data_IF_510368579315
#
_entry.id   IF_510368579315
#
_cell.length_a   1.000
_cell.length_b   1.000
_cell.length_c   1.000
_cell.angle_alpha   90.00
_cell.angle_beta   90.00
_cell.angle_gamma   90.00
#
_symmetry.space_group_name_H-M   'P 1'
#
loop_
_entity.id
_entity.type
_entity.pdbx_description
1 polymer ?
#
# COMPACT_ATOMS: atom_id res chain seq x y z
N UNK A 1 -10.30 -32.61 9.22
CA UNK A 1 -9.71 -31.12 9.52
C UNK A 1 -8.59 -31.01 9.78
N UNK A 2 -7.47 -30.39 9.57
CA UNK A 2 -5.95 -30.87 9.70
C UNK A 2 -6.06 -29.71 10.57
N UNK A 3 -4.44 -29.70 11.37
CA UNK A 3 -4.42 -28.38 12.76
C UNK A 3 -4.39 -27.39 12.12
N UNK A 4 -3.58 -26.68 11.04
CA UNK A 4 -3.26 -25.89 9.94
C UNK A 4 -4.95 -25.50 10.30
N UNK A 5 -5.59 -25.96 9.35
CA UNK A 5 -7.05 -25.52 8.90
C UNK A 5 -8.32 -25.25 10.32
N UNK A 6 -7.78 -26.13 11.33
CA UNK A 6 -8.48 -25.51 12.92
C UNK A 6 -7.90 -24.20 13.71
N UNK A 7 -6.57 -24.04 12.87
CA UNK A 7 -6.12 -22.28 13.49
C UNK A 7 -5.96 -21.51 12.79
N UNK A 8 -6.80 -21.89 11.57
CA UNK A 8 -7.40 -20.75 10.60
C UNK A 8 -8.57 -20.36 10.88
N UNK A 9 -9.40 -21.28 11.37
CA UNK A 9 -11.26 -21.17 11.87
C UNK A 9 -10.98 -20.24 13.20
N UNK A 10 -10.20 -20.92 14.27
CA UNK A 10 -10.53 -20.14 15.62
C UNK A 10 -10.10 -18.48 15.32
N UNK A 11 -8.21 -17.91 14.43
CA UNK A 11 -8.56 -16.80 14.61
C UNK A 11 -9.34 -16.46 13.31
N UNK A 12 -9.86 -16.58 12.37
CA UNK A 12 -11.01 -15.86 12.38
C UNK A 12 -11.59 -15.81 12.75
N UNK A 13 -12.62 -16.78 13.83
CA UNK A 13 -13.48 -16.32 15.08
C UNK A 13 -13.17 -15.91 16.10
N UNK A 14 -11.99 -15.29 16.19
CA UNK A 14 -11.28 -14.55 17.04
C UNK A 14 -11.19 -13.12 16.60
N UNK A 15 -11.28 -12.73 15.61
CA UNK A 15 -11.19 -11.85 14.62
C UNK A 15 -12.44 -10.30 15.16
N UNK A 16 -12.70 -9.42 15.31
CA UNK A 16 -13.58 -8.94 15.48
C UNK A 16 -14.49 -8.28 14.03
N UNK A 17 -15.88 -8.41 13.82
CA UNK A 17 -16.10 -7.85 12.32
C UNK A 17 -16.15 -6.52 11.84
N UNK A 18 -15.60 -6.47 11.37
CA UNK A 18 -15.00 -5.25 10.29
C UNK A 18 -15.85 -4.31 9.66
N UNK A 19 -16.68 -3.66 10.12
CA UNK A 19 -17.47 -2.86 9.32
C UNK A 19 -16.91 -1.79 8.32
N UNK A 20 -17.40 -1.05 7.43
CA UNK A 20 -17.25 -0.53 6.66
C UNK A 20 -15.90 0.88 7.38
N UNK A 21 -14.74 1.03 6.81
CA UNK A 21 -13.94 1.97 7.21
C UNK A 21 -14.41 3.71 7.00
N UNK A 22 -15.44 3.90 6.05
CA UNK A 22 -15.79 5.43 6.21
C UNK A 22 -16.86 5.64 7.32
N UNK A 23 -17.51 4.42 7.71
CA UNK A 23 -18.36 4.76 9.37
C UNK A 23 -17.93 4.50 10.76
N UNK A 24 -16.37 4.48 10.44
CA UNK A 24 -15.65 3.78 11.74
C UNK A 24 -15.12 4.67 12.64
N UNK A 25 -16.26 5.24 13.85
CA UNK A 25 -15.06 6.14 15.18
C UNK A 25 -13.55 5.70 15.59
N UNK A 26 -14.01 4.14 15.56
CA UNK A 26 -12.73 3.57 15.97
C UNK A 26 -13.02 1.82 16.07
N UNK A 27 -11.54 1.49 15.11
CA UNK A 27 -11.10 0.14 15.24
C UNK A 27 -11.69 -0.57 15.77
N UNK A 28 -12.14 -1.90 15.56
CA UNK A 28 -12.53 -2.93 16.76
C UNK A 28 -11.72 -3.93 16.89
N UNK A 29 -10.42 -3.99 16.98
CA UNK A 29 -9.54 -4.28 17.65
C UNK A 29 -8.25 -3.20 17.96
N UNK A 30 -7.38 -3.24 18.70
CA UNK A 30 -5.85 -2.30 18.86
C UNK A 30 -4.88 -3.33 18.20
N UNK A 31 -3.63 -2.44 17.49
CA UNK A 31 -2.63 -3.43 16.94
C UNK A 31 -2.00 -4.39 17.68
N UNK A 32 -2.32 -4.14 19.57
CA UNK A 32 -1.49 -5.33 20.59
C UNK A 32 -2.20 -6.66 20.66
N UNK A 33 -3.62 -6.54 20.49
CA UNK A 33 -4.73 -7.71 20.61
C UNK A 33 -4.37 -8.42 19.23
N UNK A 34 -4.68 -7.41 17.79
CA UNK A 34 -3.97 -8.27 16.77
C UNK A 34 -3.14 -9.37 16.48
N UNK A 35 -1.92 -8.19 17.12
CA UNK A 35 -0.56 -9.10 16.93
C UNK A 35 -0.81 -10.49 17.92
N UNK A 36 -1.26 -10.31 18.98
CA UNK A 36 -1.99 -11.65 20.35
C UNK A 36 -2.79 -12.83 19.18
N UNK A 37 -3.45 -12.01 18.29
CA UNK A 37 -4.30 -13.26 17.75
C UNK A 37 -3.86 -13.89 16.47
N UNK A 38 -3.12 -13.32 15.60
CA UNK A 38 -1.72 -13.57 14.73
C UNK A 38 -0.78 -14.12 15.48
N UNK A 39 -0.84 -14.79 16.30
CA UNK A 39 0.24 -16.10 16.97
C UNK A 39 -0.68 -17.42 16.50
N UNK A 40 -1.79 -17.40 16.34
CA UNK A 40 -2.62 -18.50 16.36
C UNK A 40 -2.03 -19.02 14.63
N UNK A 41 -1.61 -18.05 13.85
CA UNK A 41 -0.78 -18.48 12.50
C UNK A 41 -0.24 -19.74 12.33
N UNK A 42 -0.04 -20.89 11.09
CA UNK A 42 0.92 -21.31 11.10
C UNK A 42 2.46 -20.41 11.22
N UNK A 43 3.68 -20.63 11.27
CA UNK A 43 4.40 -20.30 11.00
C UNK A 43 5.20 -19.66 9.58
N UNK A 44 4.90 -20.25 9.23
CA UNK A 44 4.98 -19.97 7.35
C UNK A 44 3.84 -18.48 7.28
N UNK A 45 3.01 -18.55 7.47
CA UNK A 45 1.88 -17.83 7.27
C UNK A 45 1.86 -16.30 7.73
N UNK A 46 2.71 -16.40 9.35
CA UNK A 46 2.79 -15.57 10.22
C UNK A 46 4.11 -14.54 10.17
N UNK A 47 4.94 -15.43 8.77
CA UNK A 47 6.02 -14.88 8.61
C UNK A 47 5.96 -13.86 7.41
N UNK A 48 4.63 -14.56 6.37
CA UNK A 48 4.16 -13.33 5.40
C UNK A 48 3.27 -12.62 5.89
N UNK A 49 2.41 -12.78 7.27
CA UNK A 49 1.68 -11.92 7.72
C UNK A 49 2.63 -10.33 8.27
N UNK A 50 3.73 -11.11 8.94
CA UNK A 50 4.60 -9.85 9.58
C UNK A 50 5.35 -9.18 8.61
N UNK A 51 5.97 -9.44 7.36
CA UNK A 51 5.99 -9.12 6.21
C UNK A 51 5.35 -7.62 5.92
N UNK A 52 4.14 -7.99 5.51
CA UNK A 52 3.00 -7.27 5.16
C UNK A 52 2.35 -6.31 6.78
N UNK A 53 2.99 -6.47 7.63
CA UNK A 53 2.69 -5.28 8.79
C UNK A 53 4.15 -4.24 8.58
N UNK A 54 4.93 -4.82 8.35
CA UNK A 54 6.39 -4.29 8.60
C UNK A 54 6.18 -3.30 6.94
N UNK A 55 5.90 -3.88 5.65
CA UNK A 55 5.76 -2.84 4.38
C UNK A 55 5.03 -1.62 5.08
N UNK A 56 3.67 -2.02 5.74
CA UNK A 56 2.61 -1.27 6.01
C UNK A 56 2.44 0.09 7.32
N UNK A 57 3.79 -0.51 8.09
CA UNK A 57 4.25 0.10 8.98
C UNK A 57 5.29 1.54 8.38
N UNK A 58 6.27 0.89 7.35
CA UNK A 58 7.45 1.32 6.78
C UNK A 58 6.55 2.34 6.16
N UNK A 59 5.15 2.77 5.45
CA UNK A 59 4.56 3.45 4.77
C UNK A 59 4.01 4.47 5.52
N UNK A 60 3.95 4.37 6.51
CA UNK A 60 3.31 5.06 7.54
C UNK A 60 4.55 6.00 7.72
N UNK A 61 5.74 6.18 7.99
CA UNK A 61 6.92 6.67 8.36
C UNK A 61 6.95 8.26 7.20
N UNK A 62 7.38 9.67 8.34
CA UNK A 62 6.95 10.64 7.63
C UNK A 62 8.21 10.97 6.83
N UNK A 63 8.26 11.28 5.83
CA UNK A 63 8.91 12.88 5.34
C UNK A 63 10.30 12.31 4.58
N UNK A 64 11.25 11.88 4.47
CA UNK A 64 12.97 11.60 4.40
C UNK A 64 12.79 10.39 3.28
N UNK A 65 11.72 9.57 2.97
CA UNK A 65 12.18 7.95 1.89
C UNK A 65 12.26 8.76 0.86
N UNK A 66 13.72 8.66 0.04
CA UNK A 66 13.94 8.91 -1.31
C UNK A 66 12.79 7.70 -2.11
N UNK A 67 12.40 8.24 -3.07
CA UNK A 67 11.53 7.74 -4.43
C UNK A 67 12.95 5.91 -4.62
N UNK A 68 13.81 6.30 -4.66
CA UNK A 68 14.87 4.91 -4.33
C UNK A 68 14.28 4.23 -3.40
N UNK A 69 14.34 4.67 -1.86
CA UNK A 69 14.25 3.78 -1.34
C UNK A 69 12.96 2.80 -0.93
N UNK A 70 12.10 3.91 -1.67
CA UNK A 70 10.63 3.38 -1.88
C UNK A 70 10.86 2.04 -2.50
N UNK A 71 11.19 2.26 -3.82
CA UNK A 71 10.92 1.52 -4.42
C UNK A 71 12.24 0.04 -4.66
N UNK A 72 13.68 0.24 -3.64
CA UNK A 72 14.13 -0.59 -2.82
C UNK A 72 13.50 -1.75 -2.22
N UNK A 73 12.47 -1.47 -1.15
CA UNK A 73 11.60 -2.12 -0.11
C UNK A 73 10.78 -2.45 -0.96
N UNK A 74 9.94 -1.86 -2.21
CA UNK A 74 9.20 -2.71 -2.98
C UNK A 74 9.83 -3.57 -3.53
N UNK A 75 11.04 -4.25 -4.12
CA UNK A 75 11.83 -5.07 -5.03
C UNK A 75 12.30 -6.06 -3.99
N UNK A 76 12.24 -5.77 -3.37
CA UNK A 76 13.13 -6.84 -2.09
C UNK A 76 11.49 -7.45 -1.56
N UNK A 77 10.01 -7.15 -1.11
CA UNK A 77 9.26 -7.56 -0.63
C UNK A 77 8.33 -8.46 -2.32
N UNK A 78 8.58 -7.59 -3.43
CA UNK A 78 8.53 -8.49 -4.35
C UNK A 78 9.20 -9.86 -4.68
N UNK A 79 10.31 -9.46 -4.61
CA UNK A 79 11.65 -10.59 -4.53
C UNK A 79 11.22 -11.91 -3.48
N UNK A 80 10.63 -11.64 -2.13
CA UNK A 80 10.39 -12.47 -1.14
C UNK A 80 8.91 -13.07 -1.08
N UNK A 81 8.37 -12.13 -2.18
CA UNK A 81 6.59 -12.34 -2.32
C UNK A 81 6.37 -12.35 -3.72
N UNK A 82 6.70 -13.42 -4.80
CA UNK A 82 6.58 -12.58 -6.16
C UNK A 82 4.86 -12.71 -7.20
N UNK A 83 4.33 -13.97 -6.05
CA UNK A 83 2.78 -14.04 -6.20
C UNK A 83 1.86 -13.87 -5.22
N UNK A 84 1.34 -12.76 -4.59
CA UNK A 84 0.44 -12.90 -3.57
C UNK A 84 -0.40 -11.58 -3.43
N UNK A 85 -0.97 -11.77 -2.72
CA UNK A 85 -2.21 -10.76 -2.53
C UNK A 85 -1.11 -9.15 -1.25
N UNK A 86 -0.38 -9.61 -0.83
CA UNK A 86 0.59 -8.77 -0.20
C UNK A 86 1.42 -7.57 -1.28
N UNK A 87 1.99 -8.91 -2.40
CA UNK A 87 2.85 -7.54 -3.55
C UNK A 87 1.23 -7.00 -4.68
N UNK A 88 0.74 -7.58 -4.47
CA UNK A 88 -0.66 -6.60 -5.25
C UNK A 88 -0.72 -5.51 -5.04
N UNK A 89 -1.24 -5.66 -3.68
CA UNK A 89 -1.35 -4.38 -2.22
C UNK A 89 0.02 -3.34 -2.50
N UNK A 90 0.82 -3.76 -2.55
CA UNK A 90 2.06 -2.95 -2.57
C UNK A 90 2.18 -1.98 -3.86
N UNK A 91 1.62 -2.77 -4.87
CA UNK A 91 1.95 -2.15 -6.01
C UNK A 91 0.53 -1.08 -6.00
N UNK A 92 -0.60 -1.44 -5.74
CA UNK A 92 -1.55 -0.91 -5.56
C UNK A 92 -1.26 0.76 -4.63
N UNK A 93 -0.57 0.45 -3.85
CA UNK A 93 -0.11 1.47 -2.75
C UNK A 93 1.36 2.61 -3.68
N UNK A 94 2.12 1.72 -4.17
CA UNK A 94 3.05 2.28 -5.11
C UNK A 94 2.53 3.22 -6.15
N UNK A 95 1.49 2.77 -6.63
CA UNK A 95 0.35 3.39 -7.79
C UNK A 95 -0.14 4.96 -7.15
N UNK A 96 -0.32 4.73 -5.89
CA UNK A 96 -1.22 5.58 -5.43
C UNK A 96 0.32 6.75 -4.96
N UNK A 97 0.96 6.40 -4.64
CA UNK A 97 2.18 7.38 -4.01
C UNK A 97 2.31 7.57 -5.52
N UNK A 98 3.00 7.44 -6.73
CA UNK A 98 3.45 7.83 -7.76
C UNK A 98 2.77 8.94 -8.39
N UNK A 99 0.61 8.34 -8.32
CA UNK A 99 0.16 9.72 -8.71
C UNK A 99 0.29 10.68 -8.21
N UNK A 100 0.19 10.80 -6.52
CA UNK A 100 0.21 11.55 -5.40
C UNK A 100 1.46 12.76 -5.54
N UNK A 101 2.42 12.15 -6.50
CA UNK A 101 3.87 12.78 -6.58
C UNK A 101 3.93 13.45 -7.62
N UNK A 102 3.36 12.91 -8.68
CA UNK A 102 2.66 13.47 -10.01
C UNK A 102 1.90 14.45 -9.82
N UNK A 103 0.65 14.88 -9.04
CA UNK A 103 -0.20 15.97 -8.67
C UNK A 103 0.53 17.21 -8.20
N UNK A 104 1.31 16.67 -6.92
CA UNK A 104 1.95 17.23 -6.17
C UNK A 104 3.08 18.57 -6.90
N UNK A 105 3.71 17.62 -7.86
CA UNK A 105 4.57 18.23 -9.19
C UNK A 105 3.59 19.21 -9.70
N UNK A 106 2.68 18.87 -10.36
CA UNK A 106 1.43 20.31 -11.11
C UNK A 106 1.13 20.80 -10.08
N UNK A 107 0.69 20.83 -9.37
CA UNK A 107 0.84 21.61 -8.26
C UNK A 107 1.73 22.96 -7.88
N UNK A 108 2.69 22.20 -7.79
CA UNK A 108 4.20 22.91 -7.68
C UNK A 108 4.74 23.74 -8.57
N UNK A 109 4.41 23.77 -10.09
CA UNK A 109 4.89 24.11 -10.93
C UNK A 109 6.30 23.37 -11.43
N UNK A 110 6.87 22.01 -10.88
CA UNK A 110 7.97 21.66 -11.01
C UNK A 110 7.95 20.49 -12.26
N UNK A 111 9.02 20.28 -12.79
CA UNK A 111 9.17 19.43 -13.89
C UNK A 111 9.09 17.95 -13.32
N UNK A 112 8.54 17.03 -14.29
CA UNK A 112 8.58 15.59 -13.86
C UNK A 112 9.59 14.66 -13.67
N UNK A 113 10.31 13.90 -12.91
CA UNK A 113 11.25 13.19 -13.33
C UNK A 113 11.61 12.31 -13.95
N UNK A 114 12.60 12.09 -13.80
CA UNK A 114 12.49 10.72 -14.74
C UNK A 114 11.71 9.33 -14.39
N UNK A 115 12.00 8.12 -15.34
CA UNK A 115 10.93 7.17 -15.30
C UNK A 115 11.16 6.49 -14.00
N UNK A 116 12.25 6.80 -12.92
CA UNK A 116 12.58 5.83 -11.91
C UNK A 116 12.26 6.25 -10.51
N UNK A 117 11.16 7.08 -10.14
CA UNK A 117 10.80 7.76 -9.13
C UNK A 117 9.72 6.83 -8.63
N UNK A 118 9.00 5.43 -9.51
CA UNK A 118 7.95 5.53 -8.89
C UNK A 118 7.31 4.30 -9.99
N UNK A 119 6.28 3.90 -9.77
CA UNK A 119 5.91 2.78 -10.52
C UNK A 119 5.85 2.99 -12.48
N UNK A 120 7.15 2.15 -13.21
CA UNK A 120 6.91 2.98 -14.14
C UNK A 120 5.69 3.27 -15.50
N UNK A 121 4.61 2.53 -15.45
CA UNK A 121 3.63 2.45 -16.03
C UNK A 121 3.22 4.10 -15.87
N UNK A 122 2.73 4.34 -14.38
CA UNK A 122 1.98 5.43 -14.29
C UNK A 122 3.14 6.38 -13.99
N UNK A 123 4.55 6.91 -14.12
CA UNK A 123 5.56 7.82 -14.32
C UNK A 123 5.59 8.22 -15.77
N UNK A 124 5.46 6.76 -17.23
CA UNK A 124 4.99 7.34 -17.72
C UNK A 124 4.11 7.63 -18.74
N UNK A 125 2.93 7.45 -17.80
CA UNK A 125 1.63 7.97 -18.49
C UNK A 125 1.67 9.56 -17.84
N UNK A 126 2.27 9.87 -16.68
CA UNK A 126 2.31 11.54 -15.95
C UNK A 126 2.79 12.22 -17.09
N UNK A 127 4.26 11.37 -17.15
CA UNK A 127 5.05 12.25 -18.43
C UNK A 127 4.45 12.75 -19.64
N UNK A 128 3.96 11.60 -20.07
CA UNK A 128 2.81 12.19 -21.37
C UNK A 128 1.97 13.08 -21.64
N UNK A 129 0.86 13.16 -20.12
CA UNK A 129 0.10 14.13 -19.82
C UNK A 129 0.78 15.34 -19.17
N UNK A 130 1.79 15.76 -19.00
CA UNK A 130 2.34 16.72 -17.99
C UNK A 130 1.56 17.78 -17.88
N UNK A 131 1.30 18.16 -19.76
CA UNK A 131 0.71 19.60 -19.58
C UNK A 131 -0.84 19.42 -19.09
N UNK A 132 -1.41 18.31 -19.25
CA UNK A 132 -3.17 18.41 -18.67
C UNK A 132 -3.04 18.36 -17.70
N UNK A 133 -4.52 18.72 -17.04
CA UNK A 133 -4.52 18.69 -15.98
C UNK A 133 -5.26 17.05 -15.19
N UNK A 134 -4.69 17.07 -14.04
CA UNK A 134 -4.07 15.98 -13.33
C UNK A 134 -3.66 14.88 -14.27
N UNK A 135 -2.99 15.20 -15.11
CA UNK A 135 -2.24 14.05 -15.93
C UNK A 135 -3.66 13.18 -16.70
N UNK A 136 -4.63 13.43 -16.92
CA UNK A 136 -5.75 12.22 -16.71
C UNK A 136 -6.07 11.18 -16.64
N UNK A 137 -5.37 11.59 -15.20
CA UNK A 137 -5.33 10.13 -14.18
C UNK A 137 -6.87 9.78 -13.58
N UNK A 138 -8.01 10.52 -13.96
CA UNK A 138 -9.37 10.60 -13.33
C UNK A 138 -9.87 9.21 -13.88
N UNK A 139 -9.47 9.04 -15.47
CA UNK A 139 -10.33 8.03 -15.58
C UNK A 139 -9.85 6.39 -14.66
N UNK A 140 -8.31 6.28 -14.18
CA UNK A 140 -7.83 5.29 -13.38
C UNK A 140 -8.04 5.18 -12.17
N UNK A 141 -8.03 6.58 -11.89
CA UNK A 141 -8.32 6.68 -10.43
C UNK A 141 -8.95 7.88 -10.19
N UNK A 142 -10.55 7.51 -9.58
CA UNK A 142 -11.46 8.60 -9.56
C UNK A 142 -11.59 9.62 -8.24
N UNK A 143 -10.73 9.11 -7.30
CA UNK A 143 -10.27 10.30 -6.52
C UNK A 143 -9.30 11.37 -6.48
N UNK A 144 -8.48 11.94 -7.91
CA UNK A 144 -7.69 12.45 -8.32
C UNK A 144 -8.39 14.10 -8.47
N UNK A 145 -9.59 14.41 -8.92
CA UNK A 145 -10.14 15.46 -8.69
C UNK A 145 -10.54 16.14 -7.83
N UNK A 146 -10.78 15.08 -6.00
CA UNK A 146 -10.65 15.78 -4.91
C UNK A 146 -9.52 15.40 -4.48
N UNK A 147 -8.35 15.36 -4.96
CA UNK A 147 -6.85 15.32 -3.96
C UNK A 147 -6.78 16.07 -3.80
N UNK A 148 -6.01 16.78 -2.20
CA UNK A 148 -5.69 18.15 -1.78
C UNK A 148 -3.94 17.29 -2.06
N UNK A 149 -2.98 17.63 -3.18
CA UNK A 149 -2.04 17.68 -2.96
C UNK A 149 -1.48 18.14 -2.12
N UNK A 150 -1.00 17.97 -0.48
CA UNK A 150 -0.28 18.86 0.04
C UNK A 150 1.35 19.21 -0.23
#
# INVERSE_FOLDING_TARGET
MTTAQRQYYLLVASLPHLARFDTLVRLPISADRLRDRLTLLHPDDRAVTESALDFLAWQRQPADNTDEAVLSHFRELRARHPSGLLCSFAEFRLAIRTVMAALRRQCSGQAMPGPEWGVPAWTAYAARHATERNHRLEAWFPWVPHARPA
#
